data_IF_599052794356
#
_entry.id   IF_599052794356
#
_cell.length_a   1.000
_cell.length_b   1.000
_cell.length_c   1.000
_cell.angle_alpha   90.00
_cell.angle_beta   90.00
_cell.angle_gamma   90.00
#
_symmetry.space_group_name_H-M   'P 1'
#
loop_
_entity.id
_entity.type
_entity.pdbx_description
1 polymer ?
#
# COMPACT_ATOMS: atom_id res chain seq x y z
N UNK A 1 -22.86 -3.52 2.88
CA UNK A 1 -22.77 -4.55 3.40
C UNK A 1 -23.55 -4.68 5.39
N UNK A 2 -24.62 -5.47 5.65
CA UNK A 2 -24.99 -5.49 6.52
C UNK A 2 -23.89 -6.79 7.51
N UNK A 3 -23.91 -6.31 8.92
CA UNK A 3 -23.17 -6.88 10.04
C UNK A 3 -23.85 -8.62 9.43
N UNK A 4 -24.71 -9.43 9.14
CA UNK A 4 -25.20 -10.55 9.38
C UNK A 4 -24.92 -11.34 8.26
N UNK A 5 -24.57 -10.30 6.79
CA UNK A 5 -23.65 -11.05 5.92
C UNK A 5 -22.18 -11.09 6.28
N UNK A 6 -21.76 -10.24 6.41
CA UNK A 6 -19.92 -10.07 6.99
C UNK A 6 -20.15 -11.43 8.09
N UNK A 7 -21.02 -11.27 9.28
CA UNK A 7 -20.78 -12.95 9.90
C UNK A 7 -21.00 -13.94 8.91
N UNK A 8 -21.81 -14.01 8.52
CA UNK A 8 -22.15 -15.22 7.57
C UNK A 8 -21.13 -15.73 6.04
N UNK A 9 -20.77 -14.45 5.72
CA UNK A 9 -19.60 -14.78 4.95
C UNK A 9 -18.55 -15.33 5.67
N UNK A 10 -17.84 -14.56 7.36
CA UNK A 10 -16.88 -15.03 7.61
C UNK A 10 -16.91 -16.78 8.12
N UNK A 11 -18.54 -16.92 8.86
CA UNK A 11 -18.05 -18.66 9.38
C UNK A 11 -17.91 -19.46 7.89
N UNK A 12 -19.03 -19.09 7.01
CA UNK A 12 -18.25 -19.78 5.78
C UNK A 12 -17.40 -20.12 5.57
N UNK A 13 -16.21 -18.99 5.70
CA UNK A 13 -14.58 -19.23 5.76
C UNK A 13 -13.69 -19.77 6.18
N UNK A 14 -14.28 -19.70 7.62
CA UNK A 14 -14.33 -20.87 8.86
C UNK A 14 -14.00 -21.91 8.71
N UNK A 15 -15.49 -22.69 8.13
CA UNK A 15 -15.78 -23.93 8.19
C UNK A 15 -14.93 -24.47 6.90
N UNK A 16 -15.00 -23.50 5.89
CA UNK A 16 -14.04 -24.36 4.80
C UNK A 16 -12.72 -24.70 5.08
N UNK A 17 -11.94 -23.60 5.90
CA UNK A 17 -10.79 -24.09 6.49
C UNK A 17 -10.73 -24.95 7.32
N UNK A 18 -11.62 -25.52 8.16
CA UNK A 18 -11.77 -26.98 8.89
C UNK A 18 -11.88 -28.16 7.98
N UNK A 19 -12.49 -27.61 7.49
CA UNK A 19 -13.06 -29.23 6.03
C UNK A 19 -11.32 -29.21 5.15
N UNK A 20 -10.56 -27.77 4.82
CA UNK A 20 -9.37 -28.21 3.92
C UNK A 20 -8.36 -28.94 5.79
N UNK A 21 -8.40 -28.38 6.68
CA UNK A 21 -7.49 -29.12 7.62
C UNK A 21 -7.64 -30.70 7.99
N UNK A 22 -9.47 -30.24 8.07
CA UNK A 22 -9.73 -32.15 8.59
C UNK A 22 -8.84 -33.18 7.52
N UNK A 23 -9.04 -32.60 5.84
CA UNK A 23 -8.59 -33.38 4.72
C UNK A 23 -7.09 -33.22 4.95
N UNK A 24 -6.31 -32.42 5.69
CA UNK A 24 -4.89 -32.67 5.81
C UNK A 24 -4.72 -33.38 6.71
N UNK A 25 -5.28 -33.56 7.69
CA UNK A 25 -4.89 -34.14 9.45
C UNK A 25 -4.78 -35.72 8.57
N UNK A 26 -5.87 -36.25 8.16
CA UNK A 26 -5.95 -37.29 7.41
C UNK A 26 -4.74 -38.06 6.42
N UNK A 27 -4.05 -36.67 5.38
CA UNK A 27 -2.85 -37.28 4.59
C UNK A 27 -1.62 -37.36 5.30
N UNK A 28 -2.00 -36.47 6.78
CA UNK A 28 -0.41 -36.33 7.49
C UNK A 28 -0.48 -38.12 8.14
N UNK A 29 0.87 -38.91 8.00
CA UNK A 29 0.87 -40.18 8.67
C UNK A 29 0.88 -39.60 10.07
N UNK A 30 0.88 -40.54 10.92
CA UNK A 30 0.81 -40.29 12.35
C UNK A 30 2.31 -40.71 13.08
N UNK A 31 2.78 -39.55 12.51
CA UNK A 31 4.19 -39.45 13.12
C UNK A 31 4.36 -38.36 14.52
N UNK A 32 5.43 -38.22 14.56
CA UNK A 32 6.06 -37.46 15.79
C UNK A 32 5.67 -35.74 15.06
N UNK A 33 5.98 -35.82 13.98
CA UNK A 33 6.38 -34.15 13.20
C UNK A 33 4.37 -34.23 13.25
N UNK A 34 3.39 -34.80 13.13
CA UNK A 34 2.09 -34.64 12.98
C UNK A 34 1.25 -33.77 14.76
N UNK A 35 2.51 -34.06 15.58
CA UNK A 35 2.39 -33.15 17.18
C UNK A 35 2.31 -31.84 16.60
N UNK A 36 3.82 -31.47 15.84
CA UNK A 36 3.96 -30.56 15.30
C UNK A 36 3.45 -29.45 15.07
N UNK A 37 2.77 -30.44 13.38
CA UNK A 37 1.83 -29.61 12.34
C UNK A 37 0.36 -29.62 13.24
N UNK A 38 0.31 -30.39 13.80
CA UNK A 38 -1.42 -29.75 14.57
C UNK A 38 -1.09 -28.78 15.32
N UNK A 39 -0.42 -28.61 16.52
CA UNK A 39 0.22 -27.32 16.83
C UNK A 39 0.46 -26.02 16.34
N UNK A 40 0.65 -26.20 14.55
CA UNK A 40 0.69 -25.15 13.83
C UNK A 40 -0.31 -24.46 13.52
N UNK A 41 -1.07 -25.59 13.15
CA UNK A 41 -2.47 -25.54 12.42
C UNK A 41 -3.29 -24.83 13.66
N UNK A 42 -3.35 -24.98 14.48
CA UNK A 42 -3.98 -24.90 16.30
C UNK A 42 -3.57 -23.03 15.83
N UNK A 43 -2.52 -22.26 16.10
CA UNK A 43 -1.90 -21.30 16.22
C UNK A 43 -2.48 -20.28 14.57
N UNK A 44 -2.82 -21.11 13.43
CA UNK A 44 -3.14 -20.39 12.63
C UNK A 44 -5.00 -20.39 12.34
N UNK A 45 -5.71 -21.22 12.91
CA UNK A 45 -7.17 -21.28 13.35
C UNK A 45 -7.28 -19.92 14.29
N UNK A 46 -6.59 -20.08 15.55
CA UNK A 46 -6.19 -18.40 15.80
C UNK A 46 -6.72 -17.20 15.27
N UNK A 47 -5.70 -17.37 14.65
CA UNK A 47 -5.22 -16.19 13.59
C UNK A 47 -6.66 -15.69 12.92
N UNK A 48 -6.89 -16.87 12.15
CA UNK A 48 -7.85 -16.90 11.35
C UNK A 48 -9.46 -16.10 12.01
N UNK A 49 -9.78 -16.82 13.42
CA UNK A 49 -10.69 -16.80 14.22
C UNK A 49 -10.69 -15.56 14.77
N UNK A 50 -9.62 -14.68 15.00
CA UNK A 50 -9.85 -13.57 16.29
C UNK A 50 -9.09 -12.55 15.01
N UNK A 51 -9.01 -12.24 14.10
CA UNK A 51 -8.85 -11.54 12.91
C UNK A 51 -10.06 -10.61 12.78
N UNK A 52 -11.17 -11.08 12.35
CA UNK A 52 -12.93 -10.54 12.26
C UNK A 52 -13.41 -10.00 13.40
N UNK A 53 -13.09 -10.73 14.48
CA UNK A 53 -13.14 -10.09 16.00
C UNK A 53 -12.56 -8.73 16.48
N UNK A 54 -11.47 -8.86 15.69
CA UNK A 54 -10.56 -7.83 15.83
C UNK A 54 -11.18 -6.60 15.06
N UNK A 55 -11.39 -7.05 13.63
CA UNK A 55 -12.54 -6.41 12.51
C UNK A 55 -13.55 -5.26 13.59
N UNK A 56 -14.45 -6.25 13.84
CA UNK A 56 -15.33 -5.56 14.53
C UNK A 56 -15.45 -4.93 15.52
N UNK A 57 -14.35 -5.04 16.36
CA UNK A 57 -13.66 -3.63 17.91
C UNK A 57 -13.45 -2.67 17.82
N UNK A 58 -12.82 -2.82 16.19
CA UNK A 58 -12.20 -1.51 15.64
C UNK A 58 -12.05 -1.57 14.56
N UNK A 59 -12.77 -0.89 13.18
CA UNK A 59 -13.21 -1.24 12.02
C UNK A 59 -11.98 -0.84 10.77
N UNK A 60 -11.01 -0.15 11.98
CA UNK A 60 -9.61 0.18 11.13
C UNK A 60 -8.28 -0.06 11.67
N UNK A 61 -8.60 -1.20 13.29
CA UNK A 61 -7.57 -1.63 14.06
C UNK A 61 -6.55 -2.74 12.43
N UNK A 62 -5.39 -1.80 12.23
CA UNK A 62 -4.34 -2.40 11.40
C UNK A 62 -3.90 -3.13 12.25
N UNK A 63 -3.72 -4.73 12.32
CA UNK A 63 -2.73 -5.71 12.91
C UNK A 63 -0.84 -5.38 12.19
N UNK A 64 -0.66 -4.94 10.65
CA UNK A 64 0.27 -5.22 10.46
C UNK A 64 0.73 -3.70 11.40
N UNK A 65 0.60 -2.98 11.44
CA UNK A 65 1.04 -1.48 11.73
C UNK A 65 1.48 -1.97 13.34
N UNK A 66 0.58 -2.93 14.19
CA UNK A 66 1.01 -2.74 15.41
C UNK A 66 1.66 -3.72 15.40
N UNK A 67 2.01 -4.80 14.43
CA UNK A 67 3.20 -5.71 14.39
C UNK A 67 4.33 -5.22 14.24
N UNK A 68 4.37 -4.35 13.29
CA UNK A 68 5.29 -3.00 12.98
C UNK A 68 5.64 -2.74 13.90
N UNK A 69 5.19 -1.69 14.85
CA UNK A 69 5.53 -0.74 15.93
C UNK A 69 5.62 -1.78 16.83
N UNK A 70 5.64 -2.78 17.41
CA UNK A 70 5.77 -4.10 18.62
C UNK A 70 6.86 -4.82 18.16
N UNK A 71 7.48 -4.84 16.60
CA UNK A 71 8.94 -5.18 16.36
C UNK A 71 9.88 -3.92 16.52
N UNK A 72 9.81 -2.57 16.59
CA UNK A 72 10.52 -1.35 16.62
C UNK A 72 11.05 -1.20 18.12
N UNK A 73 9.55 -1.34 18.87
CA UNK A 73 9.49 -1.42 20.14
C UNK A 73 10.79 -2.43 20.92
N UNK A 74 10.49 -3.51 20.11
CA UNK A 74 11.45 -4.83 20.73
C UNK A 74 12.83 -5.02 20.49
N UNK A 75 13.33 -3.98 19.01
CA UNK A 75 14.67 -3.97 18.67
C UNK A 75 14.86 -2.84 19.66
N UNK A 76 14.21 -1.45 20.06
CA UNK A 76 14.75 -0.40 20.97
C UNK A 76 15.19 -1.48 22.44
N UNK A 77 14.89 -2.27 22.66
CA UNK A 77 14.92 -2.87 24.13
C UNK A 77 16.47 -3.39 24.09
N UNK A 78 16.27 -4.61 22.65
CA UNK A 78 17.53 -5.47 23.07
C UNK A 78 18.74 -4.46 22.54
N UNK A 79 18.61 -3.67 21.65
CA UNK A 79 20.17 -2.92 21.30
C UNK A 79 20.63 -1.41 21.96
N UNK A 80 20.27 -0.88 23.36
CA UNK A 80 20.00 -0.58 23.51
C UNK A 80 21.38 0.77 24.19
N UNK A 81 22.58 -0.74 23.93
CA UNK A 81 24.19 -0.28 23.65
C UNK A 81 24.80 0.17 22.99
N UNK A 82 23.97 -0.38 21.36
CA UNK A 82 24.92 -0.54 20.07
C UNK A 82 23.84 0.71 19.21
N UNK A 83 23.96 2.01 19.20
CA UNK A 83 23.00 2.70 18.37
C UNK A 83 23.49 2.64 16.72
N UNK A 84 24.26 2.28 16.46
CA UNK A 84 24.41 2.11 15.09
C UNK A 84 23.57 0.81 14.31
N UNK A 85 23.72 -0.03 15.54
CA UNK A 85 23.01 -1.70 15.08
C UNK A 85 21.82 -1.31 15.24
N UNK A 86 21.16 -0.71 16.36
CA UNK A 86 19.45 -0.20 16.78
C UNK A 86 18.82 0.65 14.95
N UNK A 87 19.77 1.60 14.70
CA UNK A 87 19.43 2.48 13.44
C UNK A 87 19.39 1.56 12.25
N UNK A 88 19.85 0.79 12.10
CA UNK A 88 20.27 0.08 10.67
C UNK A 88 19.32 -1.38 10.46
N UNK A 89 18.63 -2.02 12.15
CA UNK A 89 17.31 -2.98 12.09
C UNK A 89 16.06 -2.23 12.03
N UNK A 90 16.23 -1.17 12.22
CA UNK A 90 14.79 -0.42 12.26
C UNK A 90 14.88 0.15 11.06
N UNK A 91 15.90 1.11 10.42
CA UNK A 91 15.76 1.26 8.97
C UNK A 91 15.24 0.37 7.87
N UNK A 92 15.71 -0.90 7.98
CA UNK A 92 15.55 -2.13 7.26
C UNK A 92 14.06 -2.65 7.66
N UNK A 93 13.60 -2.78 8.64
CA UNK A 93 11.95 -3.26 8.44
C UNK A 93 11.00 -2.33 8.25
N UNK A 94 11.60 -0.59 8.97
CA UNK A 94 10.53 0.72 8.05
C UNK A 94 10.99 0.32 6.50
N UNK A 95 12.23 0.33 5.76
CA UNK A 95 11.62 -0.22 4.46
C UNK A 95 11.07 -0.82 3.88
N UNK A 96 11.53 -2.19 4.92
CA UNK A 96 10.32 -3.24 4.47
C UNK A 96 8.77 -3.10 4.83
N UNK A 97 8.31 -2.18 5.66
CA UNK A 97 6.61 -2.07 5.88
C UNK A 97 6.24 -1.15 4.56
N UNK A 98 6.99 0.14 4.60
CA UNK A 98 7.02 0.97 3.35
C UNK A 98 7.10 0.55 1.66
N UNK A 99 7.83 -0.56 1.42
CA UNK A 99 8.09 -1.28 0.29
C UNK A 99 6.41 -1.89 -0.01
N UNK A 100 6.23 -2.62 1.13
CA UNK A 100 4.71 -3.36 0.90
C UNK A 100 3.18 -2.48 0.84
N UNK A 101 3.18 -1.18 1.31
CA UNK A 101 2.23 -0.56 1.38
C UNK A 101 2.40 0.46 -0.34
N UNK A 102 4.33 0.19 -0.71
CA UNK A 102 3.99 0.52 -1.90
C UNK A 102 3.66 -0.32 -3.34
N UNK A 103 3.47 -1.66 -3.08
CA UNK A 103 3.25 -2.86 -3.66
C UNK A 103 1.89 -2.75 -3.60
N UNK A 104 0.69 -2.88 -2.45
CA UNK A 104 -0.52 -2.66 -2.42
C UNK A 104 -0.63 -1.14 -2.99
N UNK A 105 -0.51 0.28 -2.92
CA UNK A 105 -0.92 0.88 -3.62
C UNK A 105 -0.66 0.80 -5.27
N UNK A 106 0.16 0.18 -5.50
CA UNK A 106 0.91 -0.43 -7.04
C UNK A 106 -0.47 -0.93 -7.90
N UNK A 107 -0.32 -1.69 -7.15
CA UNK A 107 -1.48 -3.23 -7.80
C UNK A 107 -2.75 -2.45 -7.93
N UNK A 108 -3.19 -1.49 -7.31
CA UNK A 108 -4.78 -0.59 -7.07
C UNK A 108 -4.63 0.20 -8.31
N UNK A 109 -3.61 0.81 -8.28
CA UNK A 109 -2.86 2.15 -9.57
C UNK A 109 -3.20 1.00 -10.78
N UNK A 110 -2.81 -0.23 -10.84
CA UNK A 110 -2.73 -0.17 -12.22
C UNK A 110 -4.60 -1.11 -12.56
N UNK A 111 -5.23 -1.17 -11.25
CA UNK A 111 -6.68 -2.12 -11.09
C UNK A 111 -7.46 -0.78 -12.20
N UNK A 112 -7.34 0.50 -11.02
CA UNK A 112 -8.48 1.67 -11.37
C UNK A 112 -7.66 2.55 -12.64
N UNK A 113 -6.18 2.67 -12.82
CA UNK A 113 -5.92 3.81 -13.89
C UNK A 113 -5.29 2.99 -15.36
N UNK A 114 -5.29 3.68 -16.37
CA UNK A 114 -4.49 2.61 -17.50
C UNK A 114 -3.12 3.45 -17.18
N UNK A 115 -2.43 4.12 -16.69
CA UNK A 115 -1.69 4.93 -16.80
C UNK A 115 0.00 4.05 -16.09
N UNK A 116 0.80 3.87 -16.89
CA UNK A 116 2.06 3.31 -15.71
C UNK A 116 2.52 4.35 -14.33
N UNK A 117 3.19 3.49 -13.39
CA UNK A 117 3.61 4.04 -12.52
C UNK A 117 5.08 4.39 -12.45
N UNK A 118 5.41 5.38 -12.34
CA UNK A 118 6.69 5.77 -12.49
C UNK A 118 7.68 5.62 -11.22
N UNK A 119 6.63 6.05 -10.53
CA UNK A 119 7.26 6.47 -9.05
C UNK A 119 6.13 6.36 -7.50
N UNK A 120 6.39 6.01 -6.67
CA UNK A 120 5.54 6.04 -5.63
C UNK A 120 6.48 6.32 -4.15
N UNK A 121 6.35 7.29 -3.42
CA UNK A 121 6.82 8.08 -2.16
C UNK A 121 6.10 7.82 -1.48
N UNK A 122 6.47 7.47 -0.18
CA UNK A 122 5.43 6.70 1.07
C UNK A 122 6.58 7.19 2.10
N UNK A 123 6.04 8.61 3.37
CA UNK A 123 6.68 8.76 4.48
C UNK A 123 5.06 8.40 5.23
N UNK A 124 6.28 8.30 6.39
CA UNK A 124 5.16 7.58 7.93
C UNK A 124 5.43 8.34 8.84
N UNK A 125 4.54 8.77 9.88
CA UNK A 125 5.15 9.17 11.20
C UNK A 125 5.37 8.37 11.93
N UNK A 126 6.23 8.82 12.52
CA UNK A 126 7.47 8.14 13.18
C UNK A 126 7.37 8.23 15.25
N UNK A 127 6.10 9.26 15.69
CA UNK A 127 6.12 9.47 16.92
C UNK A 127 4.98 8.68 17.63
N UNK A 128 5.15 8.54 18.80
CA UNK A 128 4.73 7.33 19.85
C UNK A 128 2.74 7.43 19.54
N UNK A 129 1.97 8.75 18.83
CA UNK A 129 0.32 8.80 18.64
C UNK A 129 0.26 7.73 17.78
N UNK A 130 1.22 8.58 16.74
CA UNK A 130 0.56 8.10 15.05
C UNK A 130 1.70 6.85 14.56
N UNK A 131 2.73 6.56 15.03
CA UNK A 131 3.63 5.67 14.89
C UNK A 131 3.04 4.37 13.50
N UNK A 132 3.71 4.63 12.33
CA UNK A 132 3.62 4.15 11.17
C UNK A 132 2.01 4.29 10.40
N UNK A 133 1.31 5.27 10.62
CA UNK A 133 0.49 5.86 9.85
C UNK A 133 1.13 6.72 8.51
N UNK A 134 0.75 6.42 7.21
CA UNK A 134 0.92 7.38 6.29
C UNK A 134 0.95 8.80 6.68
N UNK A 135 2.23 9.38 6.44
CA UNK A 135 2.02 11.09 6.35
C UNK A 135 1.82 11.30 5.29
N UNK A 136 2.56 10.98 4.06
CA UNK A 136 2.33 11.87 2.66
C UNK A 136 2.66 10.62 2.13
N UNK A 137 1.64 10.83 0.51
CA UNK A 137 2.06 9.68 -0.22
C UNK A 137 2.19 10.57 -1.71
N UNK A 138 3.48 10.60 -2.27
CA UNK A 138 3.56 10.82 -3.69
C UNK A 138 3.86 10.08 -4.52
N UNK A 139 2.61 10.51 -5.48
CA UNK A 139 3.02 9.36 -6.72
C UNK A 139 2.55 10.13 -8.35
N UNK A 140 3.72 9.39 -9.15
CA UNK A 140 4.06 10.07 -10.68
C UNK A 140 3.45 8.78 -11.65
N UNK A 141 2.52 9.33 -12.16
CA UNK A 141 2.28 8.15 -13.37
C UNK A 141 2.67 9.32 -14.79
N UNK A 142 3.10 7.71 -15.31
CA UNK A 142 3.53 8.34 -17.36
C UNK A 142 2.34 7.67 -17.72
N UNK A 143 1.52 8.39 -19.01
CA UNK A 143 1.35 8.28 -20.11
C UNK A 143 1.66 7.12 -21.07
N UNK A 144 0.90 5.73 -20.95
CA UNK A 144 1.49 4.90 -22.34
C UNK A 144 1.17 4.93 -23.54
N UNK A 145 0.48 6.26 -24.46
CA UNK A 145 0.04 6.42 -25.28
C UNK A 145 1.34 6.90 -26.19
N UNK A 146 2.61 7.05 -25.66
CA UNK A 146 3.83 7.76 -26.03
C UNK A 146 5.08 6.52 -26.68
N UNK A 147 4.90 5.44 -26.71
CA UNK A 147 5.89 4.53 -26.79
C UNK A 147 6.32 4.30 -28.46
N UNK A 148 5.77 4.98 -29.67
CA UNK A 148 6.55 4.97 -30.46
C UNK A 148 7.08 6.46 -30.99
N UNK A 149 8.26 6.56 -31.10
CA UNK A 149 9.30 7.49 -31.99
C UNK A 149 10.66 6.97 -31.84
N UNK A 150 10.87 6.55 -32.03
CA UNK A 150 12.40 5.94 -31.50
C UNK A 150 13.32 6.99 -32.69
N UNK A 151 14.66 8.05 -32.23
CA UNK A 151 15.61 8.76 -32.96
C UNK A 151 14.88 10.46 -32.36
N UNK A 152 16.25 10.81 -31.97
CA UNK A 152 16.75 11.76 -32.09
C UNK A 152 17.38 12.52 -31.29
N UNK A 153 18.88 13.46 -31.07
CA UNK A 153 19.66 13.31 -29.77
C UNK A 153 19.40 15.01 -29.60
N UNK A 154 18.19 14.95 -28.64
CA UNK A 154 17.74 16.37 -28.13
C UNK A 154 17.66 16.31 -26.94
N UNK A 155 18.34 16.93 -25.58
CA UNK A 155 18.22 16.80 -24.56
C UNK A 155 16.56 17.25 -24.03
N UNK A 156 15.55 16.06 -23.73
CA UNK A 156 14.30 16.67 -23.30
C UNK A 156 13.98 16.97 -22.11
N UNK A 157 13.91 18.29 -21.92
CA UNK A 157 13.08 18.86 -21.08
C UNK A 157 11.76 18.07 -20.39
N UNK A 158 11.76 17.77 -19.05
CA UNK A 158 10.72 17.62 -18.49
C UNK A 158 9.97 18.47 -17.83
N UNK A 159 8.48 18.08 -18.07
CA UNK A 159 7.89 19.14 -17.71
C UNK A 159 6.66 18.33 -16.28
N UNK A 160 6.99 19.09 -15.25
CA UNK A 160 6.07 18.44 -14.08
C UNK A 160 5.09 19.73 -13.87
N UNK A 161 3.66 19.19 -14.44
CA UNK A 161 2.83 19.79 -14.00
C UNK A 161 2.27 19.34 -12.86
N UNK A 162 2.18 20.47 -11.33
CA UNK A 162 1.64 20.05 -10.49
C UNK A 162 0.17 20.08 -10.20
N UNK A 163 -0.80 19.77 -10.41
CA UNK A 163 -2.21 19.81 -10.31
C UNK A 163 -2.63 20.12 -8.84
N UNK A 164 -2.29 20.90 -8.57
CA UNK A 164 -3.01 21.10 -6.78
C UNK A 164 -4.51 21.77 -7.24
N UNK A 165 -5.29 21.10 -6.48
CA UNK A 165 -7.09 21.43 -6.88
C UNK A 165 -7.21 22.51 -5.57
N UNK A 166 -6.68 23.38 -6.26
CA UNK A 166 -7.53 24.83 -5.88
C UNK A 166 -7.38 25.74 -7.53
N UNK A 167 -8.36 25.88 -7.84
CA UNK A 167 -8.77 27.17 -8.94
C UNK A 167 -7.41 27.10 -9.97
N UNK A 168 -7.88 26.68 -11.17
CA UNK A 168 -8.48 27.42 -12.33
C UNK A 168 -8.56 26.85 -13.17
N UNK A 169 -9.38 27.16 -14.34
CA UNK A 169 -10.09 27.09 -15.38
C UNK A 169 -9.37 26.86 -16.34
N UNK A 170 -8.78 25.66 -17.04
CA UNK A 170 -8.30 25.80 -18.30
C UNK A 170 -8.38 23.93 -18.70
N UNK A 171 -9.27 23.48 -19.21
CA UNK A 171 -9.68 21.94 -20.24
C UNK A 171 -8.71 21.08 -20.04
N UNK A 172 -8.91 20.85 -18.79
CA UNK A 172 -8.39 19.16 -18.59
C UNK A 172 -9.22 18.17 -18.38
N UNK A 173 -9.27 17.12 -19.49
CA UNK A 173 -9.87 15.61 -19.43
C UNK A 173 -10.78 15.21 -18.14
N UNK A 174 -11.78 15.68 -18.59
CA UNK A 174 -12.60 14.95 -17.38
C UNK A 174 -12.04 13.65 -16.91
N UNK A 175 -11.98 12.83 -17.77
CA UNK A 175 -11.51 11.32 -17.34
C UNK A 175 -10.13 11.41 -16.08
N UNK A 176 -9.14 12.55 -16.00
CA UNK A 176 -8.05 12.37 -15.14
C UNK A 176 -8.50 13.03 -13.68
N UNK A 177 -9.05 14.13 -13.72
CA UNK A 177 -9.63 14.17 -12.40
C UNK A 177 -10.90 13.24 -12.01
N UNK A 178 -11.50 12.51 -12.39
CA UNK A 178 -12.05 11.42 -11.58
C UNK A 178 -11.32 10.42 -11.42
N UNK A 179 -10.30 10.01 -12.02
CA UNK A 179 -8.89 8.64 -11.98
C UNK A 179 -8.44 9.29 -10.85
N UNK A 180 -8.40 10.34 -10.45
CA UNK A 180 -7.00 11.06 -9.30
C UNK A 180 -8.15 10.94 -8.06
N UNK A 181 -9.47 11.58 -8.24
CA UNK A 181 -10.63 11.10 -7.03
C UNK A 181 -10.98 9.66 -6.66
N UNK A 182 -10.75 8.99 -7.51
CA UNK A 182 -10.04 7.61 -6.92
C UNK A 182 -9.36 6.82 -6.61
N UNK A 183 -8.30 7.69 -6.75
CA UNK A 183 -7.13 7.21 -5.67
C UNK A 183 -6.85 7.50 -4.71
N UNK A 184 -7.63 9.16 -4.41
CA UNK A 184 -7.65 9.64 -3.09
C UNK A 184 -8.48 9.26 -2.14
N UNK A 185 -9.52 8.82 -2.81
CA UNK A 185 -10.72 8.57 -2.14
C UNK A 185 -10.04 6.74 -1.18
N UNK A 186 -9.48 6.23 -2.36
CA UNK A 186 -8.89 4.65 -1.35
C UNK A 186 -7.87 5.11 -0.77
N UNK A 187 -7.08 5.75 -0.62
CA UNK A 187 -5.82 5.83 0.25
C UNK A 187 -6.00 6.62 1.26
N UNK A 188 -7.06 7.65 1.53
CA UNK A 188 -8.39 8.23 2.36
C UNK A 188 -8.55 6.99 3.41
N UNK A 189 -9.73 6.07 2.36
CA UNK A 189 -10.90 5.71 3.30
C UNK A 189 -9.61 4.32 3.51
N UNK A 190 -8.85 3.24 2.65
CA UNK A 190 -8.00 2.37 3.57
C UNK A 190 -7.16 2.87 4.32
N UNK A 191 -5.90 4.14 4.04
CA UNK A 191 -4.85 4.11 5.14
C UNK A 191 -4.94 5.71 5.96
N UNK A 192 -6.08 6.41 6.09
CA UNK A 192 -6.55 7.55 6.70
C UNK A 192 -5.57 8.91 6.70
N UNK A 193 -5.11 8.45 5.10
CA UNK A 193 -4.48 9.44 4.86
C UNK A 193 -4.87 11.12 4.33
N UNK A 194 -4.87 11.86 5.12
CA UNK A 194 -5.23 13.65 4.63
C UNK A 194 -5.61 13.42 3.03
N UNK A 195 -6.57 13.75 2.78
CA UNK A 195 -6.42 14.20 0.95
C UNK A 195 -5.78 15.16 0.65
N UNK A 196 -5.32 16.02 1.97
CA UNK A 196 -4.59 17.05 1.61
C UNK A 196 -2.79 16.66 1.25
N UNK A 197 -2.76 15.97 1.52
CA UNK A 197 -0.93 15.05 2.00
C UNK A 197 -1.12 14.18 0.79
N UNK A 198 -1.99 13.63 -0.12
CA UNK A 198 -1.60 12.99 -1.26
C UNK A 198 -1.57 14.11 -2.59
N UNK A 199 -0.52 13.53 -3.03
CA UNK A 199 -0.14 14.21 -4.60
C UNK A 199 0.12 13.35 -5.56
N UNK A 200 -0.67 13.03 -6.65
CA UNK A 200 -0.57 13.03 -7.98
C UNK A 200 0.04 13.40 -8.98
N UNK A 201 0.86 13.15 -9.52
CA UNK A 201 0.98 14.04 -10.20
C UNK A 201 1.60 12.98 -11.67
N UNK A 202 1.09 13.93 -13.35
CA UNK A 202 1.33 12.89 -14.35
C UNK A 202 2.15 14.07 -15.25
N UNK A 203 3.46 12.67 -15.85
CA UNK A 203 4.02 12.74 -16.45
C UNK A 203 3.37 13.35 -17.93
N UNK A 204 3.16 14.59 -18.67
CA UNK A 204 3.00 14.41 -20.29
C UNK A 204 3.74 15.14 -20.76
N UNK A 205 4.45 14.29 -22.19
CA UNK A 205 5.67 15.15 -22.66
C UNK A 205 4.39 16.09 -23.68
N UNK A 206 4.78 17.55 -23.30
CA UNK A 206 4.37 18.40 -23.81
C UNK A 206 4.82 19.52 -25.24
N UNK A 207 4.75 19.28 -26.63
CA UNK A 207 5.38 19.91 -27.44
C UNK A 207 5.62 21.19 -27.02
N UNK A 208 7.08 21.60 -27.00
CA UNK A 208 7.50 23.14 -27.40
C UNK A 208 7.37 23.52 -28.68
N UNK A 209 6.77 24.61 -27.93
CA UNK A 209 6.74 25.38 -29.29
C UNK A 209 7.44 26.40 -29.80
N UNK A 210 8.02 25.74 -31.41
CA UNK A 210 8.38 26.38 -32.51
C UNK A 210 8.17 27.74 -32.73
N UNK A 211 8.65 28.70 -31.74
CA UNK A 211 8.60 30.23 -32.10
C UNK A 211 10.04 31.42 -31.58
N UNK A 212 10.70 31.78 -32.42
CA UNK A 212 11.02 32.21 -32.98
C UNK A 212 12.47 32.44 -33.84
N UNK A 213 12.22 32.70 -34.63
CA UNK A 213 13.18 32.93 -36.06
C UNK A 213 14.68 33.56 -35.50
N UNK A 214 16.03 33.69 -36.34
CA UNK A 214 16.71 34.22 -36.80
C UNK A 214 16.68 35.35 -37.72
N UNK A 215 16.23 36.67 -37.06
CA UNK A 215 17.35 37.54 -37.40
C UNK A 215 17.30 39.02 -36.75
#
# INVERSE_FOLDING_TARGET
>A
MGLINFISQWIKTVVMIFIVISILEIVIPNSNLKKYVNMFIGFLIIIVVVTPIVKLLDRHYDIEKEIFRNIVEEIEIQNYDNEKILLVQENQIKELYINKIKADVSQILKEVTDYDISTINISIYEDDINFGNIKDVEIVLKDKKNENIEGDDSIKVINIEEISLKNQEKNEDLSLTAEKEKIIEYLHDRYKVSKDNIKVFINTMGEGEKGGKSN
#
